data_IF_031547222391
#
_entry.id   IF_031547222391
#
_cell.length_a   1.000
_cell.length_b   1.000
_cell.length_c   1.000
_cell.angle_alpha   90.00
_cell.angle_beta   90.00
_cell.angle_gamma   90.00
#
_symmetry.space_group_name_H-M   'P 1'
#
loop_
_entity.id
_entity.type
_entity.pdbx_description
1 polymer ?
#
# COMPACT_ATOMS: atom_id res chain seq x y z
N UNK A 1 -39.94 -12.33 38.11
CA UNK A 1 -40.15 -12.65 36.71
C UNK A 1 -39.90 -11.58 35.61
N UNK A 2 -40.65 -10.48 35.93
CA UNK A 2 -40.20 -9.13 35.41
C UNK A 2 -38.52 -9.03 35.43
N UNK A 3 -38.08 -8.99 35.99
CA UNK A 3 -36.60 -8.56 36.18
C UNK A 3 -35.46 -9.72 35.78
N UNK A 4 -36.13 -10.99 36.16
CA UNK A 4 -35.76 -11.89 35.39
C UNK A 4 -35.74 -11.62 33.43
N UNK A 5 -36.47 -11.20 33.24
CA UNK A 5 -36.88 -10.91 31.89
C UNK A 5 -35.87 -9.73 31.12
N UNK A 6 -36.22 -9.01 31.90
CA UNK A 6 -35.38 -7.70 31.69
C UNK A 6 -34.07 -7.95 31.65
N UNK A 7 -32.91 -8.27 32.61
CA UNK A 7 -32.00 -8.97 32.61
C UNK A 7 -31.42 -10.51 31.51
N UNK A 8 -32.22 -10.66 31.28
CA UNK A 8 -32.24 -11.77 29.83
C UNK A 8 -32.36 -11.14 28.53
N UNK A 9 -33.01 -9.95 28.53
CA UNK A 9 -33.30 -9.43 27.49
C UNK A 9 -31.99 -8.16 27.23
N UNK A 10 -31.18 -7.72 28.61
CA UNK A 10 -30.16 -6.32 28.57
C UNK A 10 -29.03 -7.53 28.10
N UNK A 11 -29.22 -8.82 28.85
CA UNK A 11 -27.48 -9.85 27.93
C UNK A 11 -28.12 -9.84 26.76
N UNK A 12 -29.03 -10.49 26.14
CA UNK A 12 -29.19 -10.63 25.18
C UNK A 12 -28.92 -9.57 23.82
N UNK A 13 -29.00 -8.17 24.23
CA UNK A 13 -29.30 -7.18 23.38
C UNK A 13 -27.49 -6.84 23.55
N UNK A 14 -26.92 -6.90 24.96
CA UNK A 14 -25.43 -6.59 24.56
C UNK A 14 -24.56 -7.60 23.98
N UNK A 15 -24.19 -8.69 23.75
CA UNK A 15 -23.92 -9.95 23.06
C UNK A 15 -24.52 -9.70 21.26
N UNK A 16 -25.79 -9.37 21.32
CA UNK A 16 -25.96 -9.12 19.79
C UNK A 16 -25.41 -7.94 19.43
N UNK A 17 -25.20 -6.71 20.22
CA UNK A 17 -24.39 -5.39 19.99
C UNK A 17 -22.52 -5.99 19.84
N UNK A 18 -22.40 -6.61 20.59
CA UNK A 18 -21.13 -7.60 21.08
C UNK A 18 -20.43 -8.18 19.57
N UNK A 19 -21.62 -9.06 18.95
CA UNK A 19 -21.52 -9.35 17.47
C UNK A 19 -21.48 -8.77 16.54
N UNK A 20 -22.60 -7.74 16.52
CA UNK A 20 -22.61 -6.58 15.36
C UNK A 20 -20.94 -5.82 15.27
N UNK A 21 -20.49 -5.61 16.68
CA UNK A 21 -19.52 -4.69 16.40
C UNK A 21 -18.08 -5.71 15.46
N UNK A 22 -17.68 -7.09 16.37
CA UNK A 22 -17.24 -8.10 15.75
C UNK A 22 -16.81 -7.78 14.17
N UNK A 23 -18.25 -8.28 13.72
CA UNK A 23 -18.60 -8.16 12.19
C UNK A 23 -17.90 -7.50 11.68
N UNK A 24 -17.96 -5.95 12.00
CA UNK A 24 -17.18 -4.80 10.99
C UNK A 24 -16.10 -5.07 10.58
N UNK A 25 -15.02 -5.37 11.18
CA UNK A 25 -13.41 -5.57 10.72
C UNK A 25 -13.53 -7.01 9.93
N UNK A 26 -13.86 -7.86 9.98
CA UNK A 26 -14.17 -8.59 9.28
C UNK A 26 -14.86 -8.58 7.91
N UNK A 27 -16.03 -7.47 7.63
CA UNK A 27 -16.33 -7.23 6.51
C UNK A 27 -15.68 -6.19 5.58
N UNK A 28 -14.68 -5.32 6.24
CA UNK A 28 -13.54 -4.49 6.26
C UNK A 28 -12.08 -5.36 5.72
N UNK A 29 -12.42 -6.15 6.21
CA UNK A 29 -11.16 -7.04 5.54
C UNK A 29 -11.63 -7.57 4.66
N UNK A 30 -12.40 -8.24 4.25
CA UNK A 30 -12.77 -9.27 3.18
C UNK A 30 -13.19 -8.11 1.74
N UNK A 31 -14.35 -7.13 2.25
CA UNK A 31 -14.38 -6.40 1.68
C UNK A 31 -13.29 -5.42 0.61
N UNK A 32 -12.18 -4.75 1.71
CA UNK A 32 -11.03 -4.74 1.42
C UNK A 32 -9.74 -5.38 0.27
N UNK A 33 -9.59 -7.18 0.61
CA UNK A 33 -9.32 -7.96 0.15
C UNK A 33 -9.87 -8.34 -1.27
N UNK A 34 -11.79 -8.18 -1.07
CA UNK A 34 -11.59 -8.28 -2.73
C UNK A 34 -11.69 -7.21 -3.36
N UNK A 35 -11.55 -5.99 -3.12
CA UNK A 35 -10.96 -4.35 -3.85
C UNK A 35 -10.31 -4.37 -4.86
N UNK A 36 -8.64 -4.84 -3.21
CA UNK A 36 -7.56 -5.28 -3.60
C UNK A 36 -7.24 -5.92 -5.04
N UNK A 37 -7.96 -7.07 -5.33
CA UNK A 37 -7.60 -8.58 -6.45
C UNK A 37 -8.48 -7.75 -7.61
N UNK A 38 -9.52 -7.24 -7.53
CA UNK A 38 -10.21 -6.20 -8.32
C UNK A 38 -9.51 -5.15 -9.15
N UNK A 39 -8.71 -4.19 -8.07
CA UNK A 39 -8.14 -3.19 -8.59
C UNK A 39 -6.61 -3.55 -8.87
N UNK A 40 -6.09 -4.78 -8.18
CA UNK A 40 -4.81 -4.86 -8.33
C UNK A 40 -4.07 -5.23 -9.96
N UNK A 41 -4.60 -5.99 -10.87
CA UNK A 41 -4.44 -5.98 -12.21
C UNK A 41 -4.55 -4.50 -12.88
N UNK A 42 -5.52 -3.74 -12.57
CA UNK A 42 -5.31 -2.88 -13.21
C UNK A 42 -3.85 -1.34 -12.96
N UNK A 43 -4.00 -1.98 -11.58
CA UNK A 43 -2.72 -1.08 -10.81
C UNK A 43 -1.15 -1.52 -11.52
N UNK A 44 -1.11 -3.20 -11.60
CA UNK A 44 -0.37 -3.38 -12.00
C UNK A 44 0.20 -3.15 -13.51
N UNK A 45 -1.15 -3.27 -14.31
CA UNK A 45 -0.33 -2.39 -16.02
C UNK A 45 -0.06 -0.71 -15.65
N UNK A 46 -0.79 -0.38 -14.63
CA UNK A 46 -0.48 1.16 -14.56
C UNK A 46 0.96 1.27 -14.26
N UNK A 47 1.50 0.68 -12.90
CA UNK A 47 2.65 0.03 -12.58
C UNK A 47 4.08 -0.58 -13.76
N UNK A 48 3.51 -0.73 -14.59
CA UNK A 48 4.43 -1.43 -15.34
C UNK A 48 4.58 0.03 -16.62
N UNK A 49 3.21 0.69 -16.74
CA UNK A 49 3.43 1.59 -17.34
C UNK A 49 4.28 2.59 -17.13
N UNK A 50 4.02 2.95 -15.40
CA UNK A 50 4.76 3.95 -15.35
C UNK A 50 6.27 3.61 -14.74
N UNK A 51 6.57 2.28 -14.43
CA UNK A 51 8.38 1.64 -14.65
C UNK A 51 8.70 2.69 -16.06
N UNK A 52 8.34 1.98 -17.32
CA UNK A 52 8.85 2.31 -18.37
C UNK A 52 8.88 4.14 -18.67
N UNK A 53 7.27 5.07 -18.30
CA UNK A 53 8.11 5.85 -18.10
C UNK A 53 8.72 6.60 -17.33
N UNK A 54 9.26 6.07 -16.08
CA UNK A 54 10.29 6.34 -15.42
C UNK A 54 11.64 6.15 -15.63
N UNK A 55 11.95 4.71 -16.75
CA UNK A 55 13.23 4.34 -17.48
C UNK A 55 13.58 5.09 -18.71
N UNK A 56 12.39 5.47 -19.37
CA UNK A 56 12.79 6.18 -20.07
C UNK A 56 12.35 7.39 -20.86
N UNK A 57 11.84 7.97 -19.89
CA UNK A 57 11.57 9.84 -19.68
C UNK A 57 11.88 10.39 -18.50
N UNK A 58 11.84 10.01 -17.34
CA UNK A 58 11.70 10.88 -16.24
C UNK A 58 13.38 10.78 -15.94
N UNK A 59 14.03 9.21 -15.75
CA UNK A 59 15.00 9.23 -15.35
C UNK A 59 16.39 9.76 -16.40
N UNK A 60 16.49 9.49 -17.62
CA UNK A 60 17.47 10.24 -18.34
C UNK A 60 17.09 12.01 -18.36
N UNK A 61 15.84 12.60 -17.88
CA UNK A 61 15.58 13.87 -18.27
C UNK A 61 16.37 14.34 -16.59
N UNK A 62 15.89 13.33 -15.80
CA UNK A 62 16.75 13.78 -14.08
C UNK A 62 18.15 13.75 -14.11
N UNK A 63 19.14 13.01 -15.30
CA UNK A 63 20.09 12.75 -15.44
C UNK A 63 20.84 13.92 -15.94
N UNK A 64 19.98 13.98 -17.48
CA UNK A 64 20.75 14.73 -18.64
C UNK A 64 20.59 16.21 -19.01
N UNK A 65 19.17 16.33 -18.60
CA UNK A 65 18.22 17.67 -18.87
C UNK A 65 18.39 18.74 -17.73
N UNK A 66 18.26 20.25 -18.49
CA UNK A 66 18.20 21.18 -17.80
C UNK A 66 17.04 21.79 -17.15
N UNK A 67 15.94 21.00 -16.97
CA UNK A 67 14.43 20.84 -16.63
C UNK A 67 14.17 20.33 -15.62
N UNK A 68 15.08 19.78 -14.41
CA UNK A 68 14.93 18.72 -13.26
C UNK A 68 13.73 19.20 -12.34
N UNK A 69 13.18 20.42 -12.32
CA UNK A 69 11.63 20.45 -11.95
C UNK A 69 10.28 19.94 -12.74
N UNK A 70 10.22 19.62 -13.84
CA UNK A 70 9.80 18.24 -14.73
C UNK A 70 10.15 17.09 -14.51
N UNK A 71 11.13 16.70 -14.22
CA UNK A 71 11.89 15.28 -14.25
C UNK A 71 11.60 14.53 -12.81
N UNK A 72 11.66 15.41 -11.65
CA UNK A 72 11.42 15.51 -10.48
C UNK A 72 10.37 15.19 -9.74
N UNK A 73 9.06 16.50 -10.89
CA UNK A 73 7.64 16.03 -10.27
C UNK A 73 6.94 15.29 -10.82
N UNK A 74 7.63 14.35 -11.47
CA UNK A 74 7.33 13.13 -12.53
C UNK A 74 7.41 12.61 -12.07
N UNK A 75 8.76 12.22 -11.43
CA UNK A 75 9.43 11.03 -10.50
C UNK A 75 8.57 10.85 -9.14
N UNK A 76 8.14 12.43 -8.57
CA UNK A 76 6.94 12.64 -7.46
C UNK A 76 5.46 11.40 -7.59
N UNK A 77 4.66 11.98 -8.97
CA UNK A 77 4.09 10.91 -9.07
C UNK A 77 4.03 9.85 -9.37
N UNK A 78 4.96 9.08 -10.01
CA UNK A 78 4.86 7.60 -10.19
C UNK A 78 5.45 6.87 -9.32
N UNK A 79 6.34 7.77 -7.66
CA UNK A 79 6.39 7.06 -6.74
C UNK A 79 5.00 6.37 -6.14
N UNK A 80 3.75 7.43 -6.50
CA UNK A 80 2.64 6.73 -5.60
C UNK A 80 1.91 5.56 -6.25
N UNK A 81 2.09 5.71 -7.28
CA UNK A 81 1.93 4.47 -8.43
C UNK A 81 2.58 3.10 -7.84
N UNK A 82 4.02 3.09 -7.61
CA UNK A 82 4.71 2.22 -6.81
C UNK A 82 4.32 1.25 -5.67
N UNK A 83 4.02 2.71 -4.77
CA UNK A 83 3.76 2.56 -3.41
C UNK A 83 2.23 2.17 -3.04
N UNK A 84 1.24 2.56 -4.37
CA UNK A 84 0.25 1.96 -4.28
C UNK A 84 -0.06 0.11 -4.32
N UNK A 85 0.31 0.41 -5.63
CA UNK A 85 0.71 -1.46 -6.02
C UNK A 85 1.57 -1.98 -5.07
N UNK A 86 2.72 -1.56 -4.45
CA UNK A 86 3.09 -2.37 -3.14
C UNK A 86 1.99 -2.48 -2.32
N UNK A 87 1.33 -1.42 -1.76
CA UNK A 87 0.87 -1.75 -0.90
C UNK A 87 -0.41 -3.21 -1.16
N UNK A 88 -1.05 -2.62 -2.13
CA UNK A 88 -2.05 -3.69 -2.49
C UNK A 88 -1.75 -5.22 -2.66
N UNK A 89 -0.47 -5.13 -3.12
CA UNK A 89 0.25 -6.44 -3.48
C UNK A 89 0.63 -7.33 -2.39
N UNK A 90 1.00 -6.82 -1.52
CA UNK A 90 1.57 -7.01 -0.12
C UNK A 90 0.14 -7.35 0.68
N UNK A 91 -1.17 -6.53 0.88
CA UNK A 91 -2.12 -6.84 1.39
C UNK A 91 -2.32 -8.39 0.95
N UNK A 92 -2.82 -8.67 0.02
CA UNK A 92 -2.97 -9.47 -1.15
C UNK A 92 -2.28 -10.90 -0.73
N UNK A 93 -0.81 -10.50 -1.35
CA UNK A 93 -0.02 -11.95 -0.29
C UNK A 93 -0.29 -12.06 0.94
N UNK A 94 -0.05 -11.27 2.11
CA UNK A 94 -0.62 -11.62 3.51
C UNK A 94 -1.30 -11.88 3.62
N UNK A 95 -2.66 -11.95 3.06
CA UNK A 95 -4.02 -12.77 3.15
C UNK A 95 -4.02 -14.07 2.72
N UNK A 96 -3.53 -14.37 1.20
CA UNK A 96 -3.47 -15.40 0.42
C UNK A 96 -2.23 -16.32 1.63
N UNK A 97 -1.66 -16.35 1.78
CA UNK A 97 -0.50 -16.68 2.55
C UNK A 97 -0.33 -17.15 3.75
N UNK A 98 -0.96 -16.52 4.64
CA UNK A 98 -0.71 -16.02 6.01
C UNK A 98 -2.44 -16.13 6.54
N UNK A 99 -3.65 -15.61 6.11
CA UNK A 99 -5.05 -14.78 6.36
C UNK A 99 -5.31 -13.63 6.74
N UNK A 100 -6.72 -13.61 7.35
CA UNK A 100 -7.38 -12.59 8.03
C UNK A 100 -6.57 -12.27 8.93
N UNK A 101 -6.06 -12.75 10.08
CA UNK A 101 -5.87 -12.59 11.02
C UNK A 101 -4.56 -11.93 10.81
N UNK A 102 -3.32 -12.34 10.89
CA UNK A 102 -1.88 -11.46 10.31
C UNK A 102 -2.09 -10.15 9.44
N UNK A 103 -2.87 -10.22 7.94
CA UNK A 103 -3.39 -8.89 7.31
C UNK A 103 -4.29 -8.25 8.49
N UNK A 104 -4.86 -8.79 9.53
CA UNK A 104 -5.45 -7.54 10.66
C UNK A 104 -4.35 -7.16 11.12
N UNK A 105 -3.56 -7.55 11.95
CA UNK A 105 -2.16 -7.59 12.81
C UNK A 105 -1.36 -5.89 11.32
N UNK A 106 -1.20 -6.54 10.58
CA UNK A 106 -0.04 -5.27 9.70
C UNK A 106 -1.47 -4.57 9.32
N UNK A 107 -2.52 -4.04 9.30
CA UNK A 107 -3.17 -2.98 9.12
C UNK A 107 -3.51 -1.95 10.33
N UNK A 108 -3.40 -2.82 11.44
CA UNK A 108 -3.32 -1.97 12.88
C UNK A 108 -1.68 -1.55 13.51
N UNK A 109 -0.94 -1.79 12.41
CA UNK A 109 0.62 -1.06 12.19
C UNK A 109 0.29 0.29 11.43
N UNK A 110 -0.85 0.88 11.43
CA UNK A 110 -1.46 2.35 10.90
C UNK A 110 -1.21 2.00 9.45
N UNK A 111 -1.47 0.84 8.79
CA UNK A 111 -1.15 0.23 7.77
C UNK A 111 -0.33 -0.01 6.50
N UNK A 112 1.03 0.52 7.78
CA UNK A 112 2.32 0.53 6.75
C UNK A 112 3.05 -1.42 7.21
N UNK A 113 2.30 -1.74 8.18
CA UNK A 113 2.52 -3.30 8.49
C UNK A 113 2.59 -4.45 7.67
N UNK A 114 1.70 -4.30 6.84
CA UNK A 114 1.50 -5.33 6.12
C UNK A 114 2.46 -5.21 4.31
N UNK A 115 3.18 -4.28 4.05
CA UNK A 115 4.64 -4.94 3.67
C UNK A 115 4.95 -5.25 4.40
N UNK A 116 5.93 -5.31 5.11
CA UNK A 116 6.74 -6.04 6.02
C UNK A 116 6.18 -7.48 6.55
N UNK A 117 4.57 -8.03 6.76
CA UNK A 117 4.42 -8.69 7.08
C UNK A 117 4.31 -9.95 5.42
N UNK A 118 3.99 -9.16 4.79
CA UNK A 118 4.05 -9.96 3.24
C UNK A 118 5.47 -10.22 2.39
N UNK A 119 6.55 -9.82 2.95
CA UNK A 119 8.01 -9.94 2.97
C UNK A 119 8.58 -10.71 3.68
N UNK A 120 8.10 -11.38 5.12
CA UNK A 120 8.11 -12.52 5.93
C UNK A 120 7.17 -13.35 5.08
N UNK A 121 6.29 -13.15 5.20
CA UNK A 121 5.40 -13.96 4.69
C UNK A 121 5.69 -15.06 3.22
N UNK A 122 6.26 -14.41 2.33
CA UNK A 122 6.97 -14.91 0.91
C UNK A 122 8.33 -15.66 1.09
N UNK A 123 8.84 -15.28 2.15
CA UNK A 123 10.29 -15.28 2.58
C UNK A 123 9.92 -16.65 3.11
N UNK A 124 9.26 -17.13 4.05
CA UNK A 124 9.37 -18.52 4.69
C UNK A 124 7.95 -19.69 3.96
N UNK A 125 7.54 -18.91 2.86
CA UNK A 125 7.18 -19.69 2.19
C UNK A 125 8.10 -20.26 0.78
N UNK A 126 9.19 -19.21 0.49
CA UNK A 126 10.13 -19.61 -0.56
C UNK A 126 10.07 -19.01 -1.85
N UNK A 127 9.17 -17.75 -1.45
CA UNK A 127 8.24 -17.14 -2.98
C UNK A 127 9.28 -16.26 -2.94
N UNK A 128 10.51 -15.96 -3.39
CA UNK A 128 11.66 -15.91 -3.95
C UNK A 128 11.28 -14.67 -4.95
N UNK A 129 10.47 -14.63 -6.02
CA UNK A 129 10.14 -14.11 -7.22
C UNK A 129 9.61 -12.64 -6.32
N UNK A 130 8.43 -12.97 -5.82
CA UNK A 130 7.44 -12.14 -4.78
C UNK A 130 8.24 -11.48 -3.87
N UNK A 131 8.93 -12.26 -3.20
CA UNK A 131 9.94 -11.35 -2.06
C UNK A 131 11.07 -10.38 -3.11
N UNK A 132 11.49 -10.50 -3.74
CA UNK A 132 12.52 -9.57 -4.90
C UNK A 132 11.41 -8.64 -5.57
N UNK A 133 9.80 -9.22 -6.14
CA UNK A 133 9.64 -7.91 -6.55
C UNK A 133 8.76 -6.84 -5.69
N UNK A 134 8.68 -7.07 -4.03
CA UNK A 134 8.67 -6.23 -2.55
C UNK A 134 9.56 -5.14 -2.30
N UNK A 135 11.15 -5.95 -2.63
CA UNK A 135 12.05 -5.39 -2.37
C UNK A 135 12.25 -4.27 -3.57
N UNK A 136 12.02 -4.60 -4.63
CA UNK A 136 12.08 -4.14 -6.12
C UNK A 136 11.01 -2.78 -5.83
N UNK A 137 9.70 -2.96 -5.62
CA UNK A 137 8.78 -1.76 -5.58
C UNK A 137 9.01 -0.96 -4.01
N UNK A 138 9.57 -1.29 -3.23
CA UNK A 138 10.04 -0.59 -2.26
C UNK A 138 11.16 0.20 -2.56
N UNK A 139 12.16 -0.41 -3.19
CA UNK A 139 13.02 0.67 -3.96
C UNK A 139 12.70 1.85 -4.75
N UNK A 140 11.80 1.30 -5.26
CA UNK A 140 11.61 2.58 -6.51
C UNK A 140 10.28 3.14 -5.66
N UNK A 141 9.53 2.97 -5.22
CA UNK A 141 8.51 3.98 -4.04
C UNK A 141 9.60 5.02 -3.24
N UNK A 142 10.31 4.64 -2.32
CA UNK A 142 11.26 5.76 -1.99
C UNK A 142 12.24 6.46 -2.76
N UNK A 143 12.91 5.26 -3.40
CA UNK A 143 14.21 5.75 -4.21
C UNK A 143 13.74 6.73 -5.55
N UNK A 144 12.94 6.82 -5.96
CA UNK A 144 11.85 7.67 -7.35
C UNK A 144 11.31 8.84 -6.66
N UNK A 145 10.97 8.55 -5.09
CA UNK A 145 10.66 9.62 -4.57
C UNK A 145 11.56 10.90 -4.16
N UNK A 146 12.49 9.97 -2.90
CA UNK A 146 13.52 11.03 -2.43
C UNK A 146 14.61 12.02 -3.82
N UNK A 147 14.43 11.19 -4.64
CA UNK A 147 15.37 11.76 -5.78
C UNK A 147 14.40 12.71 -6.81
N UNK A 148 13.03 12.41 -6.80
CA UNK A 148 12.20 13.13 -7.17
C UNK A 148 12.32 14.67 -7.01
N UNK A 149 12.09 14.79 -4.80
CA UNK A 149 12.24 15.78 -4.22
C UNK A 149 13.46 16.40 -4.33
N UNK A 150 14.68 15.79 -4.21
CA UNK A 150 16.04 16.58 -4.37
C UNK A 150 15.75 17.62 -5.60
N UNK A 151 15.36 16.83 -6.72
CA UNK A 151 15.43 17.56 -8.06
C UNK A 151 14.41 18.95 -8.37
N UNK A 152 13.55 18.92 -7.59
CA UNK A 152 12.58 19.64 -7.18
C UNK A 152 13.70 21.05 -6.47
N UNK A 153 13.65 20.09 -5.78
CA UNK A 153 14.37 21.63 -4.62
C UNK A 153 15.44 21.96 -4.70
N UNK A 154 16.40 21.24 -5.42
CA UNK A 154 17.05 21.86 -6.30
C UNK A 154 16.74 23.17 -7.45
N UNK A 155 15.61 22.81 -8.17
CA UNK A 155 15.10 23.24 -9.48
C UNK A 155 14.51 24.98 -8.49
N UNK A 156 13.88 24.78 -7.26
CA UNK A 156 13.45 25.90 -6.09
C UNK A 156 14.28 26.84 -6.18
N UNK A 157 15.61 26.38 -5.69
CA UNK A 157 16.94 27.07 -4.85
C UNK A 157 17.61 27.77 -6.36
N UNK A 158 17.39 27.35 -7.57
CA UNK A 158 18.14 27.89 -8.87
C UNK A 158 17.11 28.95 -9.40
N UNK A 159 16.01 29.38 -9.02
CA UNK A 159 15.11 29.60 -9.35
C UNK A 159 15.58 31.46 -9.38
N UNK A 160 15.34 32.10 -10.75
CA UNK A 160 15.92 33.83 -10.17
C UNK A 160 14.64 34.33 -9.17
N UNK A 161 15.11 34.99 -9.01
CA UNK A 161 14.03 35.80 -7.63
C UNK A 161 12.93 36.66 -8.52
N UNK A 162 11.52 36.73 -8.36
CA UNK A 162 10.62 37.34 -9.36
C UNK A 162 11.03 39.17 -8.93
#
# INVERSE_FOLDING_TARGET
>A
MKTTLASIGTRALGIAILLALALIPVLLLQGGVWLSALLFPWLAAINALALVVTLFALLPNAVFSSTPKFAGSGMMIVSYVFGATLWVWSLLLTYTLWGGFWLFIGLFMAGVGVVPLAMIATFFKGMWAELGELVVLIALTFGVRVWGYNLVERALRNAPAP
#
